data_IF_537074424994
#
_entry.id   IF_537074424994
#
_cell.length_a   1.000
_cell.length_b   1.000
_cell.length_c   1.000
_cell.angle_alpha   90.00
_cell.angle_beta   90.00
_cell.angle_gamma   90.00
#
_symmetry.space_group_name_H-M   'P 1'
#
loop_
_entity.id
_entity.type
_entity.pdbx_description
1 polymer ?
#
# COMPACT_ATOMS: atom_id res chain seq x y z
N UNK A 1 0.79 11.52 0.71
CA UNK A 1 1.58 10.09 0.59
C UNK A 1 2.57 10.20 2.35
N UNK A 2 2.09 9.20 3.12
CA UNK A 2 2.51 9.19 4.17
C UNK A 2 3.88 8.30 4.10
N UNK A 3 4.09 7.63 3.28
CA UNK A 3 4.98 6.53 2.98
C UNK A 3 5.39 5.18 2.09
N UNK A 4 6.14 5.09 1.07
CA UNK A 4 6.35 3.85 0.19
C UNK A 4 7.60 2.95 0.76
N UNK A 5 7.45 2.31 1.05
CA UNK A 5 8.82 1.16 1.48
C UNK A 5 8.41 -0.38 0.23
N UNK A 6 9.35 -0.43 -0.05
CA UNK A 6 9.76 -1.67 -0.45
C UNK A 6 9.40 -2.99 0.31
N UNK A 7 8.99 -3.92 -0.08
CA UNK A 7 8.90 -5.33 1.17
C UNK A 7 8.70 -6.79 0.15
N UNK A 8 8.90 -7.39 0.33
CA UNK A 8 8.92 -9.06 -0.32
C UNK A 8 7.27 -9.94 0.36
N UNK A 9 6.18 -9.88 -0.31
CA UNK A 9 5.31 -10.55 0.09
C UNK A 9 5.36 -12.21 -0.39
N UNK A 10 5.34 -13.25 -0.03
CA UNK A 10 5.65 -14.51 -0.66
C UNK A 10 6.60 -14.21 -1.86
N UNK A 11 7.90 -14.18 -1.45
CA UNK A 11 8.84 -14.09 -2.41
C UNK A 11 8.75 -13.19 -3.33
N UNK A 12 7.57 -12.43 -3.40
CA UNK A 12 7.46 -11.55 -4.74
C UNK A 12 7.71 -9.99 -4.40
N UNK A 13 8.54 -9.53 -4.99
CA UNK A 13 8.86 -7.74 -4.77
C UNK A 13 7.64 -7.06 -4.73
N UNK A 14 7.65 -6.33 -3.61
CA UNK A 14 6.44 -4.81 -3.85
C UNK A 14 6.70 -3.58 -3.01
N UNK A 15 5.82 -2.96 -3.23
CA UNK A 15 5.87 -1.13 -2.49
C UNK A 15 4.69 -1.74 -1.29
N UNK A 16 4.94 -0.98 -0.54
CA UNK A 16 4.40 -0.76 0.72
C UNK A 16 3.89 0.66 0.52
N UNK A 17 2.45 0.88 -0.02
CA UNK A 17 2.28 2.51 0.09
C UNK A 17 1.39 2.84 1.45
N UNK A 18 1.34 4.19 2.16
CA UNK A 18 0.56 4.04 3.24
C UNK A 18 0.23 5.46 2.58
N UNK A 19 -1.19 5.63 2.80
CA UNK A 19 -1.90 7.36 2.74
C UNK A 19 -2.96 7.15 3.78
N UNK A 20 -3.60 8.65 3.72
CA UNK A 20 -4.52 8.86 4.54
C UNK A 20 -6.17 7.83 3.97
N UNK A 21 -6.63 7.20 4.85
CA UNK A 21 -7.65 6.61 4.50
C UNK A 21 -8.83 7.75 4.32
N UNK A 22 -10.51 7.76 4.20
CA UNK A 22 -11.45 8.32 3.90
C UNK A 22 -11.86 9.18 5.59
N UNK A 23 -10.96 9.18 6.78
CA UNK A 23 -11.35 8.86 7.69
C UNK A 23 -9.73 9.61 8.43
N UNK A 24 -9.47 10.77 9.34
CA UNK A 24 -8.05 11.16 9.66
C UNK A 24 -7.66 10.27 10.32
N UNK A 25 -8.21 9.62 11.44
CA UNK A 25 -7.79 8.53 12.27
C UNK A 25 -7.43 6.94 11.87
N UNK A 26 -7.65 6.83 10.38
CA UNK A 26 -7.36 5.89 9.99
C UNK A 26 -6.11 5.99 8.82
N UNK A 27 -5.87 4.55 8.36
CA UNK A 27 -4.84 4.95 7.52
C UNK A 27 -4.91 3.62 6.24
N UNK A 28 -5.26 4.14 5.14
CA UNK A 28 -5.40 2.77 3.91
C UNK A 28 -3.45 2.61 3.48
N UNK A 29 -3.43 1.34 3.67
CA UNK A 29 -2.16 0.10 3.32
C UNK A 29 -2.36 -0.50 2.22
N UNK A 30 -1.43 -0.51 1.29
CA UNK A 30 -1.60 -0.85 -0.37
C UNK A 30 -0.12 -1.83 -0.50
N UNK A 31 -0.26 -2.88 -0.43
CA UNK A 31 1.07 -3.44 -1.31
C UNK A 31 0.98 -3.90 -2.74
N UNK A 32 1.64 -3.46 -3.55
CA UNK A 32 1.14 -2.46 -5.09
C UNK A 32 2.81 -3.90 -5.63
N UNK A 33 2.57 -3.96 -6.98
CA UNK A 33 3.84 -4.46 -7.76
C UNK A 33 4.86 -3.55 -7.93
N UNK A 34 6.12 -3.57 -7.93
CA UNK A 34 6.94 -2.29 -8.37
C UNK A 34 6.59 -1.51 -9.90
N UNK A 35 5.34 -2.48 -10.59
CA UNK A 35 5.43 -1.40 -12.28
C UNK A 35 3.65 -1.28 -12.29
N UNK A 36 3.55 -1.10 -10.52
CA UNK A 36 1.87 -0.12 -10.81
C UNK A 36 1.66 1.24 -11.08
N UNK A 37 0.93 1.18 -11.57
CA UNK A 37 0.67 2.16 -12.95
C UNK A 37 -1.09 2.35 -12.53
N UNK A 38 -1.57 3.84 -13.32
CA UNK A 38 -2.71 4.28 -13.46
C UNK A 38 -3.92 2.83 -14.14
N UNK A 39 -2.81 2.08 -15.05
CA UNK A 39 -3.76 1.24 -15.89
C UNK A 39 -2.89 0.00 -15.57
N UNK A 40 -2.50 -0.72 -14.59
CA UNK A 40 -2.67 -1.74 -13.89
C UNK A 40 -2.04 -1.66 -12.40
N UNK A 41 -2.70 -1.23 -11.64
CA UNK A 41 -2.47 -1.39 -10.23
C UNK A 41 -1.21 -2.01 -9.35
N UNK A 42 -1.30 -3.58 -10.12
CA UNK A 42 -0.42 -4.57 -9.80
C UNK A 42 -1.19 -5.42 -8.44
N UNK A 43 -2.12 -4.92 -7.50
CA UNK A 43 -2.69 -4.97 -6.24
C UNK A 43 -2.24 -6.48 -5.37
N UNK A 44 -1.69 -6.48 -4.41
CA UNK A 44 -1.55 -7.63 -4.45
C UNK A 44 -1.89 -7.90 -3.11
N UNK A 45 -2.38 -7.07 -1.87
CA UNK A 45 -2.84 -6.77 -0.75
C UNK A 45 -3.75 -5.30 0.08
N UNK A 46 -4.51 -5.45 0.43
CA UNK A 46 -4.93 -3.88 0.64
C UNK A 46 -5.70 -4.34 2.38
N UNK A 47 -5.02 -3.38 2.84
CA UNK A 47 -6.27 -3.07 4.58
C UNK A 47 -6.32 -1.56 5.18
N UNK A 48 -6.76 -1.23 6.04
CA UNK A 48 -7.30 -0.13 6.78
C UNK A 48 -7.23 -0.50 7.84
N UNK A 49 -6.27 0.20 8.52
CA UNK A 49 -5.05 0.62 10.19
C UNK A 49 -5.88 1.57 10.62
N UNK A 50 -6.15 1.48 12.00
CA UNK A 50 -6.00 2.79 13.02
C UNK A 50 -4.79 3.67 13.07
N UNK A 51 -4.54 4.66 12.91
CA UNK A 51 -3.75 5.66 13.18
C UNK A 51 -3.44 5.93 14.59
N UNK A 52 -2.22 5.19 15.44
CA UNK A 52 -2.41 5.50 16.70
C UNK A 52 -1.77 7.23 16.98
#
# INVERSE_FOLDING_TARGET
MLGAQPIDIDARPAVLLVIPADTPDKLAVFAVAPHCSAADTGLLASTVVPRA
#
